data_IF_194668842422
#
_entry.id   IF_194668842422
#
_cell.length_a   1.000
_cell.length_b   1.000
_cell.length_c   1.000
_cell.angle_alpha   90.00
_cell.angle_beta   90.00
_cell.angle_gamma   90.00
#
_symmetry.space_group_name_H-M   'P 1'
#
loop_
_entity.id
_entity.type
_entity.pdbx_description
1 polymer ?
#
# COMPACT_ATOMS: atom_id res chain seq x y z
N UNK A 1 -19.88 4.55 -9.02
CA UNK A 1 -19.78 3.93 -7.73
C UNK A 1 -18.39 4.65 -7.24
N UNK A 2 -18.35 6.13 -6.63
CA UNK A 2 -17.13 6.12 -5.67
C UNK A 2 -16.17 5.40 -4.86
N UNK A 3 -14.97 5.31 -5.32
CA UNK A 3 -13.86 4.48 -5.01
C UNK A 3 -13.74 5.68 -3.61
N UNK A 4 -13.85 5.25 -2.82
CA UNK A 4 -14.11 5.86 -0.99
C UNK A 4 -12.34 5.82 -0.90
N UNK A 5 -11.46 6.77 -0.25
CA UNK A 5 -10.17 6.62 0.09
C UNK A 5 -10.20 5.76 1.15
N UNK A 6 -9.63 4.39 1.60
CA UNK A 6 -9.55 3.90 2.10
C UNK A 6 -8.41 4.02 3.26
N UNK A 7 -8.01 5.40 3.77
CA UNK A 7 -7.30 5.74 4.68
C UNK A 7 -6.13 6.78 3.91
N UNK A 8 -5.64 7.55 5.33
CA UNK A 8 -4.46 8.55 5.13
C UNK A 8 -3.47 7.65 5.96
N UNK A 9 -2.02 7.29 4.90
CA UNK A 9 -0.69 6.50 5.22
C UNK A 9 0.35 7.14 5.39
N UNK A 10 0.80 7.04 6.39
CA UNK A 10 2.11 8.24 6.63
C UNK A 10 2.88 7.17 6.19
N UNK A 11 4.18 7.79 5.61
CA UNK A 11 5.35 7.30 4.72
C UNK A 11 6.62 8.23 5.93
N UNK A 12 7.00 7.31 6.63
CA UNK A 12 7.68 8.12 7.41
C UNK A 12 9.56 6.97 6.60
N UNK A 13 10.63 7.77 6.32
CA UNK A 13 11.99 6.87 5.67
C UNK A 13 11.24 5.99 4.51
N UNK A 14 10.25 6.23 3.50
CA UNK A 14 10.50 5.46 2.77
C UNK A 14 9.38 4.16 2.72
N UNK A 15 9.17 3.33 3.94
CA UNK A 15 8.29 2.89 4.46
C UNK A 15 6.67 3.10 5.37
N UNK A 16 5.91 2.22 5.26
CA UNK A 16 4.56 2.73 5.57
C UNK A 16 4.09 1.66 6.38
N UNK A 17 3.54 1.69 7.52
CA UNK A 17 3.05 1.00 8.17
C UNK A 17 1.07 1.35 8.45
N UNK A 18 0.25 0.01 8.32
CA UNK A 18 -1.07 0.09 8.60
C UNK A 18 -1.63 -1.16 9.09
N UNK A 19 -2.54 -1.11 9.80
CA UNK A 19 -3.73 -2.34 9.83
C UNK A 19 -4.93 -2.23 9.17
N UNK A 20 -5.50 -3.07 8.80
CA UNK A 20 -7.01 -3.31 7.93
C UNK A 20 -7.66 -4.31 8.94
N UNK A 21 -9.01 -3.81 8.34
CA UNK A 21 -10.28 -4.26 9.05
C UNK A 21 -9.99 -5.63 9.84
N UNK A 22 -9.39 -6.01 9.47
CA UNK A 22 -8.57 -7.64 9.71
C UNK A 22 -7.76 -8.16 10.71
N UNK A 23 -7.18 -6.69 11.09
CA UNK A 23 -6.01 -6.29 12.36
C UNK A 23 -5.06 -6.94 11.52
N UNK A 24 -4.80 -6.96 10.10
CA UNK A 24 -3.46 -7.50 9.63
C UNK A 24 -2.32 -6.58 9.39
N UNK A 25 -1.36 -6.93 10.00
CA UNK A 25 -0.11 -5.07 9.79
C UNK A 25 0.30 -5.69 8.30
N UNK A 26 0.08 -4.83 7.39
CA UNK A 26 0.51 -4.20 6.42
C UNK A 26 1.97 -2.94 6.48
N UNK A 27 2.87 -3.78 6.14
CA UNK A 27 4.25 -2.48 5.96
C UNK A 27 4.70 -2.62 4.41
N UNK A 28 4.71 -1.73 4.22
CA UNK A 28 5.52 -1.25 2.92
C UNK A 28 6.31 -0.88 2.70
N UNK A 29 7.31 -1.03 1.85
CA UNK A 29 8.63 0.01 1.08
C UNK A 29 8.74 0.00 -0.28
N UNK A 30 8.78 1.67 -0.21
CA UNK A 30 8.96 1.62 -1.57
C UNK A 30 10.39 2.35 -2.30
N UNK A 31 10.72 2.03 -3.06
CA UNK A 31 11.69 2.05 -4.24
C UNK A 31 11.87 2.93 -4.87
N UNK A 32 12.58 3.82 -5.00
CA UNK A 32 12.60 4.75 -6.64
C UNK A 32 13.33 4.02 -7.63
N UNK A 33 12.71 3.41 -8.60
CA UNK A 33 13.07 2.55 -9.53
C UNK A 33 14.27 3.22 -10.71
N UNK A 34 13.45 4.60 -10.82
CA UNK A 34 13.59 5.76 -12.06
C UNK A 34 12.69 7.05 -11.56
N UNK A 35 12.82 7.90 -12.99
CA UNK A 35 12.51 9.27 -12.36
C UNK A 35 10.48 8.81 -12.84
N UNK A 36 10.03 7.52 -13.22
CA UNK A 36 8.37 7.65 -13.48
C UNK A 36 8.52 6.21 -12.63
N UNK A 37 8.93 5.56 -12.25
CA UNK A 37 8.53 4.30 -11.26
C UNK A 37 9.23 3.61 -10.08
N UNK A 38 8.29 3.44 -9.32
CA UNK A 38 8.73 3.05 -7.96
C UNK A 38 8.17 1.57 -7.39
N UNK A 39 8.98 0.54 -6.92
CA UNK A 39 8.81 -0.56 -6.89
C UNK A 39 8.07 -0.61 -5.30
N UNK A 40 7.31 -0.83 -5.04
CA UNK A 40 6.54 -1.19 -3.83
C UNK A 40 6.60 -2.89 -3.14
N UNK A 41 6.92 -2.94 -2.15
CA UNK A 41 7.38 -4.18 -1.44
C UNK A 41 6.38 -4.29 -0.40
N UNK A 42 5.37 -5.30 -0.11
CA UNK A 42 4.21 -4.94 0.83
C UNK A 42 4.12 -6.36 1.69
N UNK A 43 4.52 -6.14 2.51
CA UNK A 43 4.49 -7.38 3.22
C UNK A 43 2.99 -7.34 4.73
N UNK A 44 2.29 -8.24 3.95
CA UNK A 44 0.85 -8.38 4.82
C UNK A 44 1.39 -9.61 6.31
N UNK A 45 1.19 -9.45 6.93
CA UNK A 45 1.47 -10.14 8.05
C UNK A 45 0.29 -10.60 9.19
N UNK A 46 -0.21 -11.62 9.10
CA UNK A 46 -1.79 -12.23 9.56
C UNK A 46 -1.35 -12.27 11.33
N UNK A 47 -0.73 -12.15 11.88
CA UNK A 47 -0.49 -12.50 13.20
C UNK A 47 -1.36 -12.34 14.17
N UNK A 48 -1.70 -11.18 14.37
CA UNK A 48 -2.42 -10.53 14.90
C UNK A 48 -4.04 -10.61 14.61
N UNK A 49 -4.20 -10.44 13.41
CA UNK A 49 -5.43 -11.12 12.89
C UNK A 49 -6.16 -11.80 13.50
N UNK A 50 -7.47 -11.78 13.15
CA UNK A 50 -8.58 -12.87 13.77
C UNK A 50 -8.48 -14.51 13.26
N UNK A 51 -8.71 -15.04 14.51
CA UNK A 51 -8.25 -16.59 14.37
C UNK A 51 -8.48 -17.48 13.23
N UNK A 52 -9.62 -16.99 12.40
CA UNK A 52 -10.28 -17.23 10.86
C UNK A 52 -10.00 -16.50 10.05
N UNK A 53 -8.65 -15.46 10.29
CA UNK A 53 -8.48 -15.09 9.09
C UNK A 53 -7.71 -15.39 8.34
N UNK A 54 -6.80 -15.61 7.07
CA UNK A 54 -6.37 -16.09 6.04
C UNK A 54 -6.06 -15.39 4.65
N UNK A 55 -4.78 -14.96 4.60
CA UNK A 55 -4.14 -14.16 3.77
C UNK A 55 -4.19 -15.42 2.64
N UNK A 56 -4.42 -14.18 0.92
CA UNK A 56 -4.07 -14.84 -0.47
C UNK A 56 -3.05 -14.84 -1.26
N UNK A 57 -2.09 -16.57 -0.84
CA UNK A 57 -0.84 -16.11 -1.51
C UNK A 57 -0.85 -15.46 -3.19
N UNK A 58 0.05 -15.16 -3.95
CA UNK A 58 -0.14 -15.25 -5.10
C UNK A 58 -0.08 -16.20 -5.94
N UNK A 59 -0.15 -17.50 -5.50
CA UNK A 59 -0.97 -18.87 -6.26
C UNK A 59 -2.27 -18.97 -6.05
N UNK A 60 -2.97 -17.60 -5.35
CA UNK A 60 -4.32 -18.39 -5.15
C UNK A 60 -5.04 -19.00 -3.50
N UNK A 61 -3.79 -19.78 -3.08
CA UNK A 61 -4.30 -20.64 -1.76
C UNK A 61 -4.21 -19.31 -0.28
N UNK A 62 -4.73 -20.33 0.44
CA UNK A 62 -5.09 -19.01 1.48
C UNK A 62 -4.29 -19.66 2.26
N UNK A 63 -3.48 -18.89 3.09
CA UNK A 63 -1.90 -18.50 4.34
C UNK A 63 -2.17 -18.07 5.19
N UNK A 64 -2.01 -18.43 6.51
CA UNK A 64 -1.73 -17.90 7.79
C UNK A 64 0.21 -17.49 7.93
N UNK A 65 0.54 -17.88 6.79
CA UNK A 65 1.96 -16.89 6.73
C UNK A 65 1.88 -15.53 6.32
N UNK A 66 3.12 -15.11 6.57
CA UNK A 66 3.45 -13.27 6.36
C UNK A 66 3.68 -13.45 4.52
N UNK A 67 3.22 -13.34 3.56
CA UNK A 67 2.94 -12.60 2.20
C UNK A 67 3.56 -11.06 1.56
N UNK A 68 4.56 -11.31 1.02
CA UNK A 68 4.93 -10.36 0.32
C UNK A 68 4.58 -10.27 -0.64
N UNK A 69 3.76 -9.15 -1.16
CA UNK A 69 3.15 -8.72 -2.42
C UNK A 69 4.04 -7.49 -3.04
N UNK A 70 4.21 -7.57 -3.98
CA UNK A 70 5.36 -6.80 -5.14
C UNK A 70 4.61 -6.07 -6.28
N UNK A 71 4.65 -4.37 -6.50
CA UNK A 71 4.09 -4.20 -7.15
C UNK A 71 4.90 -3.28 -8.05
N UNK A 72 4.64 -2.61 -9.21
CA UNK A 72 5.79 -1.51 -10.00
C UNK A 72 4.39 -0.43 -10.09
N UNK A 73 4.54 1.13 -9.49
CA UNK A 73 4.27 2.06 -9.19
C UNK A 73 4.50 3.04 -10.34
N UNK A 74 3.36 3.33 -11.17
CA UNK A 74 4.04 5.31 -11.64
C UNK A 74 3.87 5.98 -10.51
N UNK A 75 5.15 6.61 -10.69
CA UNK A 75 5.64 7.94 -10.39
C UNK A 75 5.08 8.87 -11.26
N UNK A 76 4.04 10.12 -10.82
CA UNK A 76 3.97 11.35 -11.81
C UNK A 76 4.61 12.73 -10.66
N UNK A 77 5.14 13.81 -11.03
CA UNK A 77 5.18 14.66 -11.01
C UNK A 77 5.07 15.70 -11.23
N UNK A 78 4.02 17.39 -10.93
CA UNK A 78 3.45 18.22 -11.54
C UNK A 78 3.71 18.91 -10.28
N UNK A 79 4.95 19.93 -10.40
CA UNK A 79 4.99 20.81 -9.84
C UNK A 79 5.38 20.24 -8.32
N UNK A 80 5.01 21.09 -6.73
CA UNK A 80 4.85 20.77 -5.78
C UNK A 80 4.41 19.14 -5.41
N UNK A 81 3.27 18.67 -6.20
CA UNK A 81 1.92 17.42 -6.54
C UNK A 81 3.00 15.87 -6.49
N UNK A 82 3.10 15.37 -5.42
CA UNK A 82 3.79 13.86 -5.80
C UNK A 82 2.26 13.19 -5.76
N UNK A 83 2.10 12.24 -6.95
CA UNK A 83 1.54 11.06 -7.14
C UNK A 83 2.04 9.95 -7.30
N UNK A 84 2.13 8.87 -6.92
CA UNK A 84 2.19 7.37 -6.71
C UNK A 84 1.19 6.72 -6.91
N UNK A 85 0.84 5.76 -8.16
CA UNK A 85 -0.30 5.05 -8.87
C UNK A 85 -0.13 3.56 -9.29
N UNK A 86 -0.85 2.72 -9.19
CA UNK A 86 -0.37 1.59 -9.46
C UNK A 86 -1.58 0.29 -9.35
N UNK A 87 -1.44 -0.86 -9.35
CA UNK A 87 -2.34 -2.03 -8.99
C UNK A 87 -1.53 -2.76 -8.33
N UNK A 88 -2.11 -3.64 -7.19
CA UNK A 88 -1.27 -4.66 -6.22
C UNK A 88 -2.41 -6.08 -6.62
N UNK A 89 -1.77 -7.30 -7.18
CA UNK A 89 -2.71 -8.46 -7.18
C UNK A 89 -2.23 -8.91 -5.76
N UNK A 90 -3.72 -9.11 -5.13
CA UNK A 90 -3.91 -9.81 -3.85
C UNK A 90 -4.82 -11.03 -4.20
N UNK A 91 -4.18 -12.00 -4.62
CA UNK A 91 -5.10 -12.91 -4.83
C UNK A 91 -5.88 -13.05 -6.09
N UNK A 92 -7.44 -13.57 -6.31
CA UNK A 92 -8.34 -12.67 -7.27
C UNK A 92 -8.47 -11.43 -7.27
N UNK A 93 -7.86 -10.46 -6.29
CA UNK A 93 -8.73 -8.96 -6.23
C UNK A 93 -7.13 -8.09 -6.99
N UNK A 94 -7.83 -7.07 -7.21
CA UNK A 94 -6.72 -5.85 -7.84
C UNK A 94 -6.86 -4.71 -7.32
N UNK A 95 -5.40 -4.25 -6.46
CA UNK A 95 -5.94 -3.63 -5.48
C UNK A 95 -5.22 -1.99 -6.20
N UNK A 96 -6.30 -1.17 -6.06
CA UNK A 96 -5.78 0.34 -6.94
C UNK A 96 -5.15 1.18 -6.01
N UNK A 97 -4.31 1.31 -6.09
CA UNK A 97 -3.29 2.34 -5.20
C UNK A 97 -2.99 3.96 -5.90
N UNK A 98 -3.25 4.85 -4.34
CA UNK A 98 -3.07 5.54 -5.22
C UNK A 98 -3.05 7.09 -3.82
N UNK A 99 -1.39 7.51 -4.19
CA UNK A 99 -0.87 8.19 -3.29
C UNK A 99 -0.39 9.35 -3.60
N UNK A 100 -1.08 10.63 -2.91
CA UNK A 100 -0.93 11.77 -3.21
C UNK A 100 -0.53 12.42 -2.01
N UNK A 101 1.08 13.54 -1.88
CA UNK A 101 1.11 14.41 -1.32
C UNK A 101 0.81 14.96 -1.18
N UNK A 102 0.00 14.99 0.37
CA UNK A 102 -1.19 16.08 0.89
C UNK A 102 -0.38 17.48 0.93
N UNK A 103 -0.58 18.54 0.72
CA UNK A 103 -0.28 19.89 0.99
C UNK A 103 0.08 19.99 3.11
N UNK A 104 1.28 20.37 3.18
CA UNK A 104 1.24 20.58 4.71
C UNK A 104 0.40 21.48 5.14
N UNK A 105 -0.73 21.40 6.01
CA UNK A 105 -1.66 21.48 6.91
C UNK A 105 -1.44 22.99 7.64
N UNK A 106 0.20 22.87 8.07
CA UNK A 106 1.23 23.97 8.82
C UNK A 106 1.06 25.30 8.26
N UNK A 107 -0.10 25.60 7.77
CA UNK A 107 0.18 27.36 7.30
C UNK A 107 -1.04 27.85 7.08
N UNK A 108 -2.52 28.02 7.99
CA UNK A 108 -3.20 28.77 8.22
C UNK A 108 -3.47 29.22 9.58
N UNK A 109 -3.00 30.61 9.83
CA UNK A 109 -2.73 31.49 11.08
C UNK A 109 -3.79 31.69 11.38
#
# INVERSE_FOLDING_TARGET
MEKKSDGVTEIRGGRTQRRDAANVLWTSTFTILNEREVEMVSLADPRDAASDHALTRPDGTPTRQPVAYRATLKYARKDDRIQISGSIAYGDEVIFLTMQKTPDSSCFS
#
